data_IF_100600219880
#
_entry.id   IF_100600219880
#
_cell.length_a   1.000
_cell.length_b   1.000
_cell.length_c   1.000
_cell.angle_alpha   90.00
_cell.angle_beta   90.00
_cell.angle_gamma   90.00
#
_symmetry.space_group_name_H-M   'P 1'
#
loop_
_entity.id
_entity.type
_entity.pdbx_description
1 polymer ?
#
# COMPACT_ATOMS: atom_id res chain seq x y z
N UNK A 1 -21.35 -27.34 -23.34
CA UNK A 1 -20.28 -27.10 -23.42
C UNK A 1 -19.90 -26.34 -22.18
N UNK A 2 -19.04 -27.09 -21.60
CA UNK A 2 -18.34 -26.58 -20.09
C UNK A 2 -17.17 -26.10 -19.30
N UNK A 3 -16.23 -26.84 -20.77
CA UNK A 3 -15.02 -26.60 -20.25
C UNK A 3 -14.37 -25.17 -19.83
N UNK A 4 -14.13 -24.46 -21.46
CA UNK A 4 -13.97 -23.15 -21.50
C UNK A 4 -14.06 -22.58 -20.26
N UNK A 5 -15.44 -22.34 -19.03
CA UNK A 5 -15.73 -21.45 -18.11
C UNK A 5 -14.82 -22.08 -17.23
N UNK A 6 -14.71 -23.67 -17.11
CA UNK A 6 -13.60 -24.03 -15.82
C UNK A 6 -12.20 -23.73 -15.92
N UNK A 7 -11.78 -23.85 -17.50
CA UNK A 7 -10.30 -22.99 -17.48
C UNK A 7 -10.51 -21.47 -17.15
N UNK A 8 -10.85 -20.58 -17.29
CA UNK A 8 -10.84 -19.39 -16.71
C UNK A 8 -11.07 -19.07 -14.92
N UNK A 9 -11.67 -19.77 -14.82
CA UNK A 9 -12.14 -20.01 -13.06
C UNK A 9 -10.83 -20.34 -12.66
N UNK A 10 -10.60 -21.14 -12.76
CA UNK A 10 -8.96 -22.51 -12.62
C UNK A 10 -7.69 -21.47 -12.71
N UNK A 11 -7.69 -20.52 -13.94
CA UNK A 11 -6.45 -20.00 -14.08
C UNK A 11 -6.56 -18.80 -13.27
N UNK A 12 -7.78 -17.92 -12.64
CA UNK A 12 -8.27 -17.04 -11.89
C UNK A 12 -7.74 -17.14 -10.41
N UNK A 13 -8.44 -18.63 -9.82
CA UNK A 13 -7.66 -19.02 -8.78
C UNK A 13 -6.19 -19.26 -8.80
N UNK A 14 -5.58 -19.87 -9.40
CA UNK A 14 -3.92 -20.35 -9.57
C UNK A 14 -3.40 -18.87 -9.36
N UNK A 15 -3.35 -17.88 -9.91
CA UNK A 15 -3.03 -16.85 -10.43
C UNK A 15 -2.94 -15.95 -8.90
N UNK A 16 -4.25 -15.93 -8.45
CA UNK A 16 -4.71 -15.06 -7.54
C UNK A 16 -3.94 -15.84 -5.86
N UNK A 17 -4.55 -17.11 -6.13
CA UNK A 17 -3.83 -17.54 -4.64
C UNK A 17 -1.64 -17.88 -4.83
N UNK A 18 -1.46 -17.93 -6.27
CA UNK A 18 0.64 -17.43 -6.20
C UNK A 18 0.69 -16.15 -6.01
N UNK A 19 0.37 -15.25 -6.30
CA UNK A 19 0.26 -13.47 -6.11
C UNK A 19 0.03 -13.01 -4.63
N UNK A 20 -1.16 -13.64 -4.31
CA UNK A 20 -1.38 -13.22 -2.82
C UNK A 20 -0.61 -14.16 -1.64
N UNK A 21 -0.09 -15.65 -1.95
CA UNK A 21 0.73 -15.63 -1.06
C UNK A 21 2.05 -15.31 -1.16
N UNK A 22 2.56 -14.99 -2.43
CA UNK A 22 4.09 -14.19 -2.49
C UNK A 22 3.47 -12.64 -1.70
N UNK A 23 2.49 -11.90 -2.08
CA UNK A 23 2.65 -10.83 -1.05
C UNK A 23 2.65 -10.50 0.12
N UNK A 24 1.95 -12.12 1.05
CA UNK A 24 2.22 -12.27 2.49
C UNK A 24 3.85 -12.68 2.52
N UNK A 25 4.27 -13.49 1.95
CA UNK A 25 5.44 -14.27 2.06
C UNK A 25 6.66 -13.40 2.30
N UNK A 26 6.31 -12.13 1.15
CA UNK A 26 7.38 -11.19 0.99
C UNK A 26 7.27 -9.86 1.57
N UNK A 27 6.53 -9.79 2.24
CA UNK A 27 5.94 -8.56 3.68
C UNK A 27 6.33 -9.42 4.74
N UNK A 28 5.87 -10.52 5.28
CA UNK A 28 6.81 -11.14 6.22
C UNK A 28 8.44 -11.47 6.43
N UNK A 29 8.98 -11.47 5.27
CA UNK A 29 10.33 -11.54 5.04
C UNK A 29 10.85 -9.99 4.95
N UNK A 30 10.12 -9.11 4.87
CA UNK A 30 10.52 -7.51 4.44
C UNK A 30 10.66 -6.82 5.92
N UNK A 31 9.80 -7.46 6.84
CA UNK A 31 9.57 -6.51 8.15
C UNK A 31 10.75 -6.63 9.14
N UNK A 32 12.03 -7.95 9.15
CA UNK A 32 12.96 -7.62 9.62
C UNK A 32 14.41 -7.29 8.95
N UNK A 33 14.19 -7.03 7.73
CA UNK A 33 14.90 -6.39 6.16
C UNK A 33 14.90 -5.05 5.90
N UNK A 34 13.47 -4.88 6.10
CA UNK A 34 13.42 -3.04 5.68
C UNK A 34 13.67 -2.27 6.70
N UNK A 35 13.95 -1.03 6.68
CA UNK A 35 14.56 0.56 7.67
C UNK A 35 13.44 0.98 7.63
N UNK A 36 13.14 1.97 6.45
CA UNK A 36 11.93 2.72 6.79
C UNK A 36 10.84 2.05 6.77
N UNK A 37 9.98 3.09 8.31
CA UNK A 37 8.66 2.72 8.96
C UNK A 37 7.54 2.59 8.28
N UNK A 38 7.78 3.59 6.99
CA UNK A 38 6.43 3.47 5.81
C UNK A 38 5.68 1.91 5.32
N UNK A 39 7.35 1.71 4.88
CA UNK A 39 7.61 0.46 4.18
C UNK A 39 7.30 -0.81 5.09
N UNK A 40 7.17 -0.60 6.30
CA UNK A 40 7.41 -1.72 7.83
C UNK A 40 5.95 -1.83 8.13
N UNK A 41 5.20 -0.34 7.44
CA UNK A 41 3.61 -0.36 8.26
C UNK A 41 2.89 -1.30 6.68
N UNK A 42 3.54 -1.29 5.37
CA UNK A 42 2.89 -1.66 4.25
C UNK A 42 2.95 -3.12 4.17
N UNK A 43 4.11 -3.29 4.49
CA UNK A 43 3.88 -4.93 4.66
C UNK A 43 3.30 -5.57 5.80
N UNK A 44 3.01 -4.94 6.89
CA UNK A 44 2.16 -5.40 7.98
C UNK A 44 0.63 -5.47 7.95
N UNK A 45 0.21 -4.43 6.49
CA UNK A 45 -0.86 -3.96 5.83
C UNK A 45 -1.14 -5.56 4.98
N UNK A 46 0.29 -5.51 4.45
CA UNK A 46 -0.32 -6.51 3.16
C UNK A 46 -0.32 -8.09 3.86
N UNK A 47 0.30 -8.29 4.96
CA UNK A 47 0.20 -9.38 5.49
C UNK A 47 -1.37 -9.64 6.17
N UNK A 48 -2.07 -8.46 6.80
CA UNK A 48 -3.49 -8.80 7.29
C UNK A 48 -4.43 -8.96 5.98
N UNK A 49 -4.38 -8.04 5.07
CA UNK A 49 -5.53 -7.67 4.03
C UNK A 49 -5.19 -8.90 2.86
N UNK A 50 -4.25 -9.34 2.30
CA UNK A 50 -3.87 -10.36 1.76
C UNK A 50 -4.35 -11.67 2.34
N UNK A 51 -3.57 -11.75 3.44
CA UNK A 51 -3.78 -13.15 4.08
C UNK A 51 -5.54 -13.28 4.64
N UNK A 52 -6.12 -12.40 4.82
CA UNK A 52 -7.47 -12.61 4.67
C UNK A 52 -8.41 -12.66 3.61
N UNK A 53 -7.77 -12.03 2.24
CA UNK A 53 -8.19 -12.27 0.78
C UNK A 53 -8.07 -13.97 0.63
N UNK A 54 -6.64 -14.14 0.81
CA UNK A 54 -6.15 -15.89 0.49
C UNK A 54 -7.04 -17.22 1.03
N UNK A 55 -7.37 -16.47 2.33
CA UNK A 55 -8.52 -17.58 3.32
C UNK A 55 -9.55 -17.63 2.72
N UNK A 56 -10.41 -16.10 2.24
CA UNK A 56 -11.32 -16.49 1.20
C UNK A 56 -11.40 -17.22 -0.21
N UNK A 57 -10.40 -16.51 -0.78
CA UNK A 57 -10.21 -17.04 -2.18
C UNK A 57 -10.00 -18.78 -1.76
N UNK A 58 -9.49 -19.47 -0.86
CA UNK A 58 -9.66 -21.16 -0.49
C UNK A 58 -10.87 -21.00 -0.03
N UNK A 59 -11.72 -20.89 0.75
CA UNK A 59 -13.16 -21.20 0.79
C UNK A 59 -13.85 -20.81 -0.37
N UNK A 60 -13.72 -19.54 -0.97
CA UNK A 60 -14.74 -19.75 -2.57
C UNK A 60 -14.63 -21.04 -3.41
N UNK A 61 -12.96 -21.20 -3.83
CA UNK A 61 -12.45 -22.27 -4.52
C UNK A 61 -12.82 -23.28 -4.29
N UNK A 62 -12.64 -23.74 -3.07
CA UNK A 62 -13.44 -24.73 -2.55
C UNK A 62 -14.97 -25.30 -2.67
N UNK A 63 -15.42 -24.44 -2.28
CA UNK A 63 -16.82 -24.35 -2.85
C UNK A 63 -17.21 -24.47 -4.37
N UNK A 64 -16.21 -24.21 -5.24
CA UNK A 64 -16.42 -24.27 -6.57
C UNK A 64 -15.70 -25.32 -7.30
N UNK A 65 -15.26 -26.55 -6.37
CA UNK A 65 -14.01 -27.44 -6.30
C UNK A 65 -13.32 -27.30 -7.19
N UNK A 66 -12.53 -26.22 -7.08
CA UNK A 66 -11.42 -25.53 -7.54
C UNK A 66 -10.40 -26.23 -6.79
N UNK A 67 -9.16 -26.33 -7.59
CA UNK A 67 -7.99 -26.59 -6.84
C UNK A 67 -7.41 -25.00 -6.39
N UNK A 68 -6.27 -25.06 -5.10
CA UNK A 68 -5.78 -24.00 -4.81
C UNK A 68 -4.31 -24.65 -4.82
N UNK A 69 -3.50 -23.33 -5.52
CA UNK A 69 -1.96 -23.98 -5.39
C UNK A 69 -1.22 -23.99 -4.09
N UNK A 70 -0.91 -24.93 -3.49
CA UNK A 70 -0.11 -24.72 -1.93
C UNK A 70 1.14 -24.12 -2.03
N UNK A 71 1.72 -24.43 -3.06
CA UNK A 71 3.43 -23.77 -3.47
C UNK A 71 3.50 -22.41 -4.50
N UNK A 72 4.56 -21.65 -4.62
CA UNK A 72 5.05 -20.55 -5.13
C UNK A 72 4.85 -21.20 -6.64
N UNK A 73 4.76 -20.25 -7.49
CA UNK A 73 5.28 -20.61 -8.96
C UNK A 73 7.27 -20.14 -9.32
N UNK A 74 7.72 -20.79 -10.28
CA UNK A 74 8.75 -20.37 -10.45
C UNK A 74 9.63 -19.18 -10.39
N UNK A 75 9.00 -18.27 -10.83
CA UNK A 75 8.54 -16.58 -10.74
C UNK A 75 9.17 -15.94 -9.43
N UNK A 76 7.82 -16.28 -8.67
CA UNK A 76 7.34 -15.86 -7.52
C UNK A 76 8.48 -16.29 -6.45
N UNK A 77 8.56 -18.09 -6.49
CA UNK A 77 9.76 -18.35 -5.86
C UNK A 77 10.72 -17.51 -6.02
N UNK A 78 11.60 -17.73 -7.14
CA UNK A 78 12.72 -16.86 -7.25
C UNK A 78 12.44 -15.10 -7.02
N UNK A 79 11.70 -14.62 -7.12
CA UNK A 79 11.35 -13.33 -6.41
C UNK A 79 11.91 -13.42 -4.92
N UNK A 80 10.98 -14.01 -4.13
CA UNK A 80 11.11 -13.79 -2.70
C UNK A 80 12.66 -14.48 -2.38
N UNK A 81 13.31 -15.32 -2.95
CA UNK A 81 14.57 -15.84 -2.35
C UNK A 81 15.57 -14.62 -3.27
N UNK A 82 15.11 -13.52 -4.13
CA UNK A 82 15.86 -12.44 -4.05
C UNK A 82 15.88 -11.55 -3.18
N UNK A 83 14.90 -11.24 -2.56
CA UNK A 83 14.74 -10.70 -0.98
C UNK A 83 15.24 -10.98 -0.38
N UNK A 84 15.41 -12.64 -0.28
CA UNK A 84 15.88 -12.95 1.23
C UNK A 84 17.38 -12.96 1.53
N UNK A 85 17.76 -13.03 -0.18
CA UNK A 85 19.24 -13.45 -0.24
C UNK A 85 19.90 -11.46 -0.16
N UNK A 86 18.74 -10.60 -0.32
CA UNK A 86 19.45 -9.34 -0.28
C UNK A 86 20.06 -8.82 0.39
N UNK A 87 20.78 -7.93 0.48
CA UNK A 87 21.29 -6.83 1.62
C UNK A 87 20.67 -6.18 2.43
N UNK A 88 20.33 -6.43 3.56
CA UNK A 88 19.57 -5.00 4.10
C UNK A 88 20.33 -3.55 4.31
N UNK A 89 19.75 -2.65 4.19
CA UNK A 89 18.06 -2.48 3.55
C UNK A 89 17.56 -2.58 2.41
N UNK A 90 16.41 -3.55 2.19
CA UNK A 90 15.96 -4.15 0.86
C UNK A 90 14.68 -3.23 0.75
N UNK A 91 14.56 -2.09 1.37
CA UNK A 91 13.71 -1.05 0.92
C UNK A 91 13.21 -1.02 -0.43
N UNK A 92 13.92 -0.38 -1.23
CA UNK A 92 14.16 -0.37 -2.82
C UNK A 92 13.75 -1.66 -3.53
N UNK A 93 14.14 -2.93 -3.22
CA UNK A 93 13.63 -4.63 -4.07
C UNK A 93 12.50 -4.58 -3.22
N UNK A 94 11.99 -4.37 -2.14
CA UNK A 94 11.15 -4.89 -1.41
C UNK A 94 9.65 -3.86 -1.76
N UNK A 95 9.91 -2.38 -2.45
CA UNK A 95 8.78 -1.33 -3.05
C UNK A 95 8.99 -1.82 -4.44
N UNK A 96 9.90 -2.01 -5.33
CA UNK A 96 9.82 -2.39 -6.44
C UNK A 96 9.33 -3.54 -7.15
N UNK A 97 8.89 -4.45 -6.13
CA UNK A 97 8.28 -5.89 -6.55
C UNK A 97 7.06 -5.86 -5.79
N UNK A 98 6.62 -5.02 -4.53
CA UNK A 98 4.97 -4.90 -4.26
C UNK A 98 4.62 -4.00 -5.61
N UNK A 99 5.59 -3.35 -6.13
CA UNK A 99 4.76 -2.05 -7.36
C UNK A 99 3.83 -3.24 -8.31
N UNK A 100 4.88 -4.13 -8.71
CA UNK A 100 4.98 -5.02 -9.82
C UNK A 100 3.99 -5.86 -9.57
N UNK A 101 3.51 -6.70 -8.50
CA UNK A 101 2.45 -7.49 -7.90
C UNK A 101 1.25 -6.69 -7.81
N UNK A 102 1.13 -5.35 -7.26
CA UNK A 102 -0.41 -4.87 -7.26
C UNK A 102 -0.16 -4.33 -8.98
N UNK A 103 0.08 -3.72 -9.45
CA UNK A 103 -0.17 -3.74 -11.35
C UNK A 103 -0.71 -4.77 -11.61
N UNK A 104 0.23 -6.22 -11.33
CA UNK A 104 -0.58 -7.56 -11.79
C UNK A 104 -1.64 -7.83 -11.46
N UNK A 105 -1.92 -7.74 -10.14
CA UNK A 105 -2.51 -8.01 -8.98
C UNK A 105 -4.37 -7.16 -9.46
N UNK A 106 -4.02 -6.04 -9.52
CA UNK A 106 -5.15 -4.90 -9.95
C UNK A 106 -5.40 -5.45 -11.71
N UNK A 107 -5.02 -5.56 -12.33
CA UNK A 107 -5.21 -5.96 -13.72
C UNK A 107 -6.17 -7.45 -13.66
N UNK A 108 -5.47 -8.63 -13.33
CA UNK A 108 -6.57 -9.57 -12.78
C UNK A 108 -7.81 -9.80 -12.23
N UNK A 109 -7.74 -8.62 -11.15
CA UNK A 109 -8.60 -8.91 -10.56
C UNK A 109 -9.94 -8.04 -11.28
N UNK A 110 -9.71 -6.36 -11.80
CA UNK A 110 -10.29 -6.02 -12.75
C UNK A 110 -11.08 -6.42 -14.05
N UNK A 111 -10.49 -7.34 -14.43
CA UNK A 111 -10.82 -8.34 -15.93
C UNK A 111 -11.64 -9.66 -14.86
N UNK A 112 -11.40 -9.96 -14.34
CA UNK A 112 -12.24 -11.07 -13.72
C UNK A 112 -13.42 -10.93 -13.33
N UNK A 113 -13.09 -9.55 -12.57
CA UNK A 113 -14.82 -9.01 -12.07
C UNK A 113 -16.03 -8.33 -12.87
N UNK A 114 -14.91 -7.99 -14.19
CA UNK A 114 -15.78 -8.12 -15.15
C UNK A 114 -16.23 -9.00 -16.20
N UNK A 115 -15.17 -9.91 -16.55
CA UNK A 115 -15.61 -10.42 -17.56
C UNK A 115 -15.21 -12.15 -17.06
N UNK A 116 -15.44 -12.71 -16.19
CA UNK A 116 -15.20 -13.61 -15.38
C UNK A 116 -16.38 -14.38 -15.69
N UNK A 117 -16.10 -15.77 -15.46
CA UNK A 117 -17.65 -17.11 -15.77
C UNK A 117 -17.36 -17.41 -14.90
N UNK A 118 -17.44 -17.80 -13.56
CA UNK A 118 -17.95 -18.28 -12.02
C UNK A 118 -18.28 -16.72 -11.19
N UNK A 119 -19.91 -17.05 -11.07
CA UNK A 119 -20.46 -15.79 -10.38
C UNK A 119 -20.09 -15.82 -8.91
N UNK A 120 -19.11 -16.91 -8.27
CA UNK A 120 -19.24 -16.42 -6.76
C UNK A 120 -17.43 -15.83 -7.46
N UNK A 121 -16.66 -16.36 -7.57
CA UNK A 121 -15.15 -15.60 -8.13
C UNK A 121 -15.44 -14.15 -8.79
N UNK A 122 -16.20 -13.65 -9.58
CA UNK A 122 -16.70 -12.41 -9.70
C UNK A 122 -16.69 -12.10 -8.55
N UNK A 123 -18.10 -12.18 -7.48
CA UNK A 123 -18.10 -11.16 -6.66
C UNK A 123 -16.75 -11.30 -5.91
N UNK A 124 -15.62 -12.20 -5.24
CA UNK A 124 -14.44 -12.36 -4.30
C UNK A 124 -14.11 -11.20 -5.49
N UNK A 125 -14.07 -11.08 -6.33
CA UNK A 125 -12.89 -10.08 -7.22
C UNK A 125 -13.31 -8.46 -6.96
N UNK A 126 -14.68 -8.56 -7.38
CA UNK A 126 -15.32 -7.34 -7.28
C UNK A 126 -15.20 -6.74 -6.13
N UNK A 127 -15.20 -7.84 -4.74
CA UNK A 127 -15.07 -7.49 -3.30
C UNK A 127 -13.97 -7.40 -2.91
N UNK A 128 -12.90 -7.02 -3.71
CA UNK A 128 -11.48 -7.35 -3.32
C UNK A 128 -10.45 -6.19 -4.17
N UNK A 129 -10.86 -5.88 -5.14
CA UNK A 129 -10.34 -4.85 -6.24
C UNK A 129 -9.90 -3.51 -5.70
N UNK A 130 -10.93 -3.21 -5.35
CA UNK A 130 -11.24 -1.44 -4.23
C UNK A 130 -9.56 -1.83 -3.07
N UNK A 131 -9.76 -2.98 -2.77
CA UNK A 131 -8.47 -2.74 -1.78
C UNK A 131 -6.63 -2.90 -2.28
N UNK A 132 -7.13 -3.80 -3.06
CA UNK A 132 -5.88 -3.86 -4.21
C UNK A 132 -5.22 -2.67 -5.03
N UNK A 133 -5.92 -1.55 -5.51
CA UNK A 133 -6.16 -0.35 -5.80
C UNK A 133 -5.89 0.59 -4.68
N UNK A 134 -6.26 0.31 -3.68
CA UNK A 134 -6.04 1.31 -2.28
C UNK A 134 -4.09 0.66 -2.25
N UNK A 135 -4.03 -0.49 -2.00
CA UNK A 135 -2.70 -0.87 -1.73
C UNK A 135 -1.56 -0.15 -2.60
N UNK A 136 -1.82 -0.90 -4.11
CA UNK A 136 -1.12 -0.29 -5.17
C UNK A 136 -0.65 1.13 -5.19
N UNK A 137 -1.96 2.33 -4.83
CA UNK A 137 -1.61 3.55 -4.68
C UNK A 137 -0.80 4.38 -3.28
N UNK A 138 -0.81 3.18 -2.00
CA UNK A 138 0.30 3.31 -1.23
C UNK A 138 1.33 2.86 -1.23
N UNK A 139 1.87 2.05 -2.23
CA UNK A 139 3.28 1.61 -2.78
C UNK A 139 4.14 2.42 -3.66
N UNK A 140 3.22 2.99 -4.95
CA UNK A 140 3.59 4.07 -5.32
C UNK A 140 3.89 5.38 -5.36
N UNK A 141 3.11 5.83 -3.48
CA UNK A 141 3.19 6.83 -3.20
C UNK A 141 4.68 6.24 -1.94
N UNK A 142 5.25 5.15 -1.72
CA UNK A 142 6.40 4.85 -1.03
C UNK A 142 7.58 4.97 -2.16
N UNK A 143 7.34 4.65 -3.01
CA UNK A 143 8.73 4.81 -4.73
C UNK A 143 8.55 5.84 -4.73
N UNK A 144 7.52 7.06 -4.49
CA UNK A 144 7.82 8.68 -5.08
C UNK A 144 9.06 8.95 -3.79
N UNK A 145 8.74 8.93 -2.79
CA UNK A 145 9.48 9.31 -1.83
C UNK A 145 10.97 9.03 -1.31
N UNK A 146 10.70 7.56 -1.65
CA UNK A 146 12.53 6.88 -1.82
C UNK A 146 13.17 7.59 -3.25
N UNK A 147 12.41 7.56 -4.35
CA UNK A 147 12.94 8.69 -5.24
C UNK A 147 13.92 9.91 -5.33
N UNK A 148 12.29 10.40 -3.82
CA UNK A 148 12.84 11.85 -3.55
C UNK A 148 14.29 11.69 -2.44
N UNK A 149 14.18 10.94 -1.76
CA UNK A 149 15.43 10.77 -0.88
C UNK A 149 16.67 10.22 -1.53
N UNK A 150 16.50 9.69 -2.48
CA UNK A 150 17.88 9.18 -3.10
C UNK A 150 18.44 10.02 -4.23
N UNK A 151 17.61 10.97 -4.65
CA UNK A 151 18.12 12.15 -5.53
C UNK A 151 18.02 11.33 -7.18
N UNK A 152 17.55 10.43 -7.06
CA UNK A 152 17.16 9.33 -8.29
C UNK A 152 16.65 9.90 -9.40
N UNK A 153 16.10 10.79 -9.43
CA UNK A 153 15.80 11.76 -10.78
C UNK A 153 15.96 13.18 -10.90
N UNK A 154 16.38 13.72 -11.73
CA UNK A 154 16.20 14.99 -12.31
C UNK A 154 15.61 14.71 -13.86
N UNK A 155 14.66 15.70 -14.19
CA UNK A 155 14.53 17.00 -14.55
C UNK A 155 14.55 18.14 -13.53
N UNK A 156 15.29 18.72 -13.86
CA UNK A 156 15.32 20.34 -12.67
C UNK A 156 14.28 20.98 -12.57
N UNK A 157 13.84 20.63 -11.21
CA UNK A 157 12.79 22.25 -10.39
C UNK A 157 13.50 22.33 -9.32
N UNK A 158 14.45 23.53 -9.70
CA UNK A 158 14.90 24.68 -8.30
C UNK A 158 13.92 24.84 -7.56
N UNK A 159 13.66 24.07 -6.33
CA UNK A 159 12.56 24.53 -5.49
C UNK A 159 13.81 25.27 -4.33
N UNK A 160 13.96 26.78 -4.68
CA UNK A 160 14.04 27.54 -3.60
C UNK A 160 13.21 27.36 -2.56
N UNK A 161 13.73 27.61 -1.62
CA UNK A 161 12.71 27.52 -0.21
C UNK A 161 12.27 28.46 -0.20
N UNK A 162 10.68 28.52 -0.75
CA UNK A 162 9.87 29.34 -0.68
C UNK A 162 8.44 28.29 -0.58
N UNK A 163 7.94 28.99 0.69
CA UNK A 163 6.45 27.94 1.04
C UNK A 163 5.72 28.03 -0.08
N UNK A 164 4.99 27.35 -0.71
CA UNK A 164 4.29 27.12 -1.73
C UNK A 164 2.60 26.94 -0.95
N UNK A 165 2.03 28.15 -0.31
CA UNK A 165 0.95 28.28 -0.03
C UNK A 165 -0.23 27.39 -1.73
N UNK A 166 -0.36 26.54 -1.54
CA UNK A 166 -1.62 25.57 -2.78
C UNK A 166 -2.22 24.36 -1.56
N UNK A 167 -2.98 24.07 -1.25
CA UNK A 167 -4.64 23.30 -0.95
C UNK A 167 -3.84 21.60 -0.55
N UNK A 168 -4.26 21.77 1.21
CA UNK A 168 -4.32 20.58 1.65
C UNK A 168 -5.91 19.58 0.90
N UNK A 169 -5.19 18.22 0.67
CA UNK A 169 -6.31 17.10 0.00
C UNK A 169 -7.30 16.80 1.15
N UNK A 170 -8.61 16.74 0.87
CA UNK A 170 -9.62 16.28 1.54
C UNK A 170 -9.55 14.64 1.17
N UNK A 171 -9.76 14.10 2.29
CA UNK A 171 -9.54 12.14 2.60
C UNK A 171 -10.07 11.82 4.33
N UNK A 172 -10.24 10.96 4.28
CA UNK A 172 -10.75 9.86 5.53
C UNK A 172 -9.71 9.68 5.95
N UNK A 173 -9.16 10.24 7.08
CA UNK A 173 -7.71 10.42 7.86
C UNK A 173 -8.23 9.26 8.57
N UNK A 174 -7.37 7.77 8.87
CA UNK A 174 -7.71 6.56 10.12
C UNK A 174 -6.63 6.92 10.94
N UNK A 175 -5.59 7.89 11.29
CA UNK A 175 -4.84 8.17 12.02
C UNK A 175 -5.12 8.90 13.31
N UNK A 176 -5.02 8.26 14.30
CA UNK A 176 -5.43 8.94 15.68
C UNK A 176 -4.58 10.13 15.91
N UNK A 177 -4.64 10.72 17.13
CA UNK A 177 -4.09 12.16 17.79
C UNK A 177 -2.88 12.18 17.91
N UNK A 178 -2.37 10.68 18.73
CA UNK A 178 -0.91 10.70 18.80
C UNK A 178 -0.26 10.52 17.57
N UNK A 179 -0.76 9.53 16.76
CA UNK A 179 0.09 9.30 15.23
C UNK A 179 -0.22 10.86 14.52
N UNK A 180 -0.92 11.84 14.24
CA UNK A 180 -1.10 12.45 13.99
C UNK A 180 0.34 13.96 14.55
N UNK A 181 0.01 13.84 16.26
CA UNK A 181 1.01 14.52 16.64
C UNK A 181 2.59 14.22 16.46
N UNK A 182 2.67 13.12 16.24
CA UNK A 182 4.26 12.61 16.26
C UNK A 182 4.45 12.70 14.51
N UNK A 183 3.70 12.88 13.65
CA UNK A 183 4.15 13.56 12.37
C UNK A 183 4.00 15.05 12.27
N UNK A 184 3.80 15.81 12.77
CA UNK A 184 3.74 17.08 13.20
C UNK A 184 4.96 17.32 13.76
N UNK A 185 5.41 16.93 15.10
CA UNK A 185 6.65 16.73 15.53
C UNK A 185 7.84 16.57 14.59
N UNK A 186 7.63 15.45 13.64
CA UNK A 186 8.71 15.13 12.60
C UNK A 186 9.18 15.32 11.71
N UNK A 187 8.11 16.89 11.48
CA UNK A 187 8.10 17.99 10.44
C UNK A 187 8.60 18.88 10.50
N UNK A 188 9.35 18.53 12.27
CA UNK A 188 10.09 20.14 12.79
C UNK A 188 9.25 20.91 13.65
N UNK A 189 8.40 20.17 13.89
CA UNK A 189 7.43 21.53 14.23
C UNK A 189 7.38 20.81 16.14
N UNK A 190 6.92 21.50 17.53
CA UNK A 190 7.21 21.49 18.76
C UNK A 190 6.11 21.98 19.57
N UNK A 191 5.89 21.31 20.13
CA UNK A 191 4.52 22.10 21.29
C UNK A 191 2.90 22.22 20.66
N UNK A 192 2.82 20.63 20.11
CA UNK A 192 1.67 19.92 19.20
C UNK A 192 0.47 20.47 20.24
N UNK A 193 -0.34 21.09 19.97
CA UNK A 193 -1.54 20.97 21.13
C UNK A 193 -2.80 21.20 20.19
N UNK A 194 -3.92 21.64 21.07
CA UNK A 194 -5.46 21.51 20.54
C UNK A 194 -5.61 20.60 19.18
N UNK A 195 -5.13 19.32 18.91
CA UNK A 195 -4.85 18.65 17.81
C UNK A 195 -6.11 18.15 17.84
N UNK A 196 -7.22 18.23 16.44
CA UNK A 196 -8.58 17.87 16.49
C UNK A 196 -9.01 17.52 14.99
N UNK A 197 -9.27 16.61 14.66
CA UNK A 197 -9.65 16.38 13.02
C UNK A 197 -11.16 16.98 12.59
N UNK A 198 -10.95 17.85 11.49
CA UNK A 198 -12.19 18.58 11.10
C UNK A 198 -13.03 17.45 10.04
N UNK A 199 -13.75 18.38 9.66
CA UNK A 199 -15.27 17.49 8.84
C UNK A 199 -14.77 17.07 7.38
N UNK A 200 -13.57 17.52 7.16
CA UNK A 200 -12.86 17.40 5.76
C UNK A 200 -11.58 16.27 5.94
N UNK A 201 -11.42 15.44 7.42
CA UNK A 201 -10.55 14.56 7.69
C UNK A 201 -9.45 14.99 7.84
N UNK A 202 -8.92 16.86 8.02
CA UNK A 202 -7.69 16.76 8.27
C UNK A 202 -7.33 16.95 9.58
N UNK A 203 -6.45 16.78 10.38
CA UNK A 203 -5.78 17.33 11.93
C UNK A 203 -5.46 18.37 11.74
N UNK A 204 -6.25 19.41 12.68
CA UNK A 204 -5.91 20.91 12.99
C UNK A 204 -5.07 21.10 14.47
N UNK A 205 -4.26 21.72 14.62
CA UNK A 205 -3.61 21.94 16.03
C UNK A 205 -2.78 23.32 15.77
N UNK A 206 -2.52 23.77 16.69
CA UNK A 206 -1.46 24.44 17.07
C UNK A 206 0.00 23.90 17.23
N UNK A 207 1.55 24.20 16.70
CA UNK A 207 2.52 24.26 17.15
C UNK A 207 3.62 25.38 16.81
N UNK A 208 4.62 24.96 17.68
CA UNK A 208 5.56 25.82 17.51
C UNK A 208 7.09 25.60 16.29
N UNK A 209 7.56 26.52 15.45
CA UNK A 209 8.43 26.68 14.69
C UNK A 209 9.21 27.56 14.79
N UNK A 210 10.51 27.69 14.66
CA UNK A 210 11.83 28.59 15.41
C UNK A 210 11.10 29.85 16.01
N UNK A 211 10.60 29.24 17.10
CA UNK A 211 9.56 30.34 18.59
C UNK A 211 8.38 30.64 18.02
N UNK A 212 7.94 30.76 17.13
CA UNK A 212 6.81 30.98 16.54
C UNK A 212 5.35 29.99 16.85
N UNK A 213 4.39 30.36 17.24
CA UNK A 213 3.67 29.53 17.79
C UNK A 213 2.49 29.79 16.17
N UNK A 214 2.26 28.61 15.71
CA UNK A 214 1.09 28.40 14.16
C UNK A 214 0.57 27.68 13.98
N UNK A 215 -0.62 27.79 12.89
CA UNK A 215 -1.91 26.91 13.03
C UNK A 215 -0.83 25.70 12.07
N UNK A 216 -1.21 24.33 12.32
CA UNK A 216 -0.21 23.47 11.73
C UNK A 216 -1.98 22.66 10.98
N UNK A 217 -2.16 22.37 10.62
CA UNK A 217 -2.52 21.12 9.04
C UNK A 217 -2.09 19.75 9.13
N UNK A 218 -2.65 18.76 9.21
CA UNK A 218 -2.06 17.87 8.85
C UNK A 218 -3.13 16.84 7.60
N UNK A 219 -3.07 16.77 6.41
CA UNK A 219 -4.04 15.88 5.55
C UNK A 219 -3.87 14.75 5.84
N UNK A 220 -4.66 13.53 5.06
CA UNK A 220 -5.07 12.25 5.05
C UNK A 220 -3.91 11.86 4.76
N UNK A 221 -2.83 12.35 3.42
CA UNK A 221 -1.40 11.89 3.00
C UNK A 221 -0.45 12.11 3.44
N UNK A 222 -0.70 12.82 5.02
CA UNK A 222 0.57 12.65 6.09
C UNK A 222 1.06 14.25 5.80
N UNK A 223 0.75 15.24 4.76
CA UNK A 223 1.44 16.61 4.50
C UNK A 223 1.21 17.48 5.78
N UNK A 224 1.86 17.86 6.16
CA UNK A 224 1.99 19.00 7.32
C UNK A 224 2.21 20.14 6.79
N UNK A 225 1.03 21.28 6.76
CA UNK A 225 1.24 22.85 6.52
C UNK A 225 1.09 23.50 7.65
N UNK A 226 1.68 24.29 7.69
CA UNK A 226 1.64 26.13 9.01
C UNK A 226 0.82 27.01 8.21
N UNK A 227 0.33 27.68 8.32
CA UNK A 227 -0.34 29.32 8.07
C UNK A 227 -0.20 29.60 9.35
N UNK A 228 0.23 30.97 8.85
CA UNK A 228 0.09 32.28 10.20
C UNK A 228 -1.41 32.76 10.18
#
# INVERSE_FOLDING_TARGET
MPAFAADSAQDFVDKAAVGGKFEVDSSQLALNKVQDQSIKDFAQMMIRDHGAANTKLQAVAGEQKLKVPAALDAQHQADLDKLKNGQAPIDPAYVDMQRKAHDEAVKLFEDYASKGDNPALKTFAQQTVDTLKMHRQMIEKIAARQDSITGATTPAVKTDNTPNAAALVPGANSFTEAQAKSRIEGAGYTNVSKLAKDDQGIWRGQATKAGESLAVGLDYQGNVVASK
#
